data_IF_099559000562
#
_entry.id   IF_099559000562
#
_cell.length_a   1.000
_cell.length_b   1.000
_cell.length_c   1.000
_cell.angle_alpha   90.00
_cell.angle_beta   90.00
_cell.angle_gamma   90.00
#
_symmetry.space_group_name_H-M   'P 1'
#
loop_
_entity.id
_entity.type
_entity.pdbx_description
1 polymer ?
#
# COMPACT_ATOMS: atom_id res chain seq x y z
N UNK A 1 -4.94 20.31 7.85
CA UNK A 1 -5.42 19.33 6.91
C UNK A 1 -6.26 18.78 7.32
N UNK A 2 -5.96 18.22 8.70
CA UNK A 2 -7.66 17.68 9.38
C UNK A 2 -8.84 18.45 9.47
N UNK A 3 -8.51 19.55 9.88
CA UNK A 3 -9.74 20.43 9.92
C UNK A 3 -10.60 20.97 9.04
N UNK A 4 -9.60 20.79 7.58
CA UNK A 4 -10.78 20.99 6.29
C UNK A 4 -11.29 19.86 6.27
N UNK A 5 -10.47 18.68 6.18
CA UNK A 5 -11.37 17.20 5.87
C UNK A 5 -12.65 16.92 6.26
N UNK A 6 -12.46 17.41 7.96
CA UNK A 6 -13.81 17.80 8.75
C UNK A 6 -14.70 18.58 8.68
N UNK A 7 -14.86 19.52 7.88
CA UNK A 7 -15.50 21.07 7.30
C UNK A 7 -15.86 20.25 6.28
N UNK A 8 -15.44 19.79 5.28
CA UNK A 8 -15.75 19.21 3.95
C UNK A 8 -16.62 17.84 4.79
N UNK A 9 -16.57 17.15 5.21
CA UNK A 9 -17.63 16.04 5.46
C UNK A 9 -18.81 16.98 6.43
N UNK A 10 -18.72 17.93 7.07
CA UNK A 10 -19.71 18.43 7.94
C UNK A 10 -20.31 19.12 6.88
N UNK A 11 -20.13 19.72 5.70
CA UNK A 11 -20.87 20.13 4.36
C UNK A 11 -21.70 19.38 4.00
N UNK A 12 -20.84 18.26 3.54
CA UNK A 12 -21.42 17.07 2.79
C UNK A 12 -22.89 16.67 3.73
N UNK A 13 -22.76 16.33 4.70
CA UNK A 13 -23.77 15.76 5.88
C UNK A 13 -24.70 16.71 6.14
N UNK A 14 -24.74 18.29 6.26
CA UNK A 14 -25.43 18.88 6.38
C UNK A 14 -26.57 19.40 4.95
N UNK A 15 -25.84 19.50 3.41
CA UNK A 15 -26.42 19.95 2.42
C UNK A 15 -26.09 18.86 1.37
N UNK A 16 -25.89 17.92 1.56
CA UNK A 16 -25.56 16.32 0.34
C UNK A 16 -25.58 16.81 -0.87
N UNK A 17 -26.02 16.73 -1.63
CA UNK A 17 -25.58 16.95 -3.28
C UNK A 17 -25.27 18.77 -2.88
N UNK A 18 -25.90 19.82 -2.76
CA UNK A 18 -25.70 21.28 -2.55
C UNK A 18 -24.32 21.20 -2.27
N UNK A 19 -23.92 20.56 -1.06
CA UNK A 19 -22.44 20.69 -0.24
C UNK A 19 -21.44 20.29 -1.20
N UNK A 20 -22.19 18.90 -2.25
CA UNK A 20 -21.33 18.20 -2.96
C UNK A 20 -20.59 19.32 -4.21
N UNK A 21 -21.72 19.99 -4.73
CA UNK A 21 -21.52 20.44 -5.90
C UNK A 21 -21.10 21.85 -5.99
N UNK A 22 -20.98 22.54 -4.38
CA UNK A 22 -20.39 23.64 -3.83
C UNK A 22 -18.95 23.35 -3.89
N UNK A 23 -18.30 22.57 -3.37
CA UNK A 23 -17.46 22.00 -2.85
C UNK A 23 -16.98 21.83 -4.13
N UNK A 24 -16.95 21.03 -5.13
CA UNK A 24 -16.67 20.80 -6.58
C UNK A 24 -16.69 21.67 -7.06
N UNK A 25 -17.30 22.80 -7.30
CA UNK A 25 -17.02 23.81 -8.00
C UNK A 25 -15.75 24.90 -7.42
N UNK A 26 -15.93 24.62 -6.18
CA UNK A 26 -15.19 25.63 -5.36
C UNK A 26 -13.52 24.77 -5.73
N UNK A 27 -13.10 23.02 -5.77
CA UNK A 27 -11.91 22.59 -5.98
C UNK A 27 -11.24 23.21 -7.69
N UNK A 28 -12.14 23.55 -8.46
CA UNK A 28 -11.83 24.00 -9.54
C UNK A 28 -11.15 25.31 -9.97
N UNK A 29 -10.98 26.51 -8.81
CA UNK A 29 -10.60 27.77 -8.40
C UNK A 29 -9.98 27.96 -7.54
N UNK A 30 -10.32 27.39 -6.63
CA UNK A 30 -9.71 27.86 -5.37
C UNK A 30 -9.72 26.78 -3.98
N UNK A 31 -10.27 25.65 -3.94
CA UNK A 31 -10.37 25.08 -3.22
C UNK A 31 -8.80 23.86 -3.33
N UNK A 32 -8.20 23.62 -2.01
CA UNK A 32 -7.35 23.09 -2.04
C UNK A 32 -7.07 21.45 -1.78
N UNK A 33 -8.31 20.79 -1.84
CA UNK A 33 -8.68 19.92 -1.41
C UNK A 33 -9.15 19.06 -3.06
N UNK A 34 -8.73 17.89 -3.24
CA UNK A 34 -9.41 17.07 -3.76
C UNK A 34 -10.81 16.28 -3.29
N UNK A 35 -12.20 16.97 -4.42
CA UNK A 35 -13.14 17.14 -4.04
C UNK A 35 -14.23 14.89 -4.09
N UNK A 36 -13.37 14.00 -5.15
CA UNK A 36 -13.53 13.36 -5.92
C UNK A 36 -12.93 12.22 -4.39
N UNK A 37 -12.36 12.32 -3.58
CA UNK A 37 -12.33 11.53 -1.98
C UNK A 37 -13.24 11.63 -1.76
N UNK A 38 -14.13 12.32 -1.49
CA UNK A 38 -15.20 12.14 -0.92
C UNK A 38 -16.70 11.57 -1.37
N UNK A 39 -16.31 11.16 -2.58
CA UNK A 39 -17.47 10.54 -3.14
C UNK A 39 -17.95 9.25 -2.99
N UNK A 40 -17.12 8.26 -2.28
CA UNK A 40 -17.30 7.47 -1.25
C UNK A 40 -18.02 7.33 0.05
N UNK A 41 -17.28 8.77 0.67
CA UNK A 41 -18.16 9.13 1.91
C UNK A 41 -19.79 9.65 1.56
N UNK A 42 -19.70 10.21 0.61
CA UNK A 42 -20.92 10.86 0.23
C UNK A 42 -21.86 9.55 -0.14
N UNK A 43 -21.78 8.59 -1.01
CA UNK A 43 -22.46 7.31 -1.15
C UNK A 43 -22.69 6.94 0.33
N UNK A 44 -22.14 6.40 1.41
CA UNK A 44 -22.25 6.25 2.69
C UNK A 44 -23.03 6.77 3.14
N UNK A 45 -23.23 8.00 2.78
CA UNK A 45 -24.20 8.38 3.62
C UNK A 45 -25.34 9.26 2.65
N UNK A 46 -26.08 8.36 1.99
CA UNK A 46 -27.26 8.25 1.24
C UNK A 46 -27.34 9.01 0.24
N UNK A 47 -26.18 9.44 -0.77
CA UNK A 47 -26.00 10.46 -1.77
C UNK A 47 -26.07 8.68 -2.96
N UNK A 48 -26.73 8.87 -4.17
CA UNK A 48 -27.21 7.86 -5.00
C UNK A 48 -26.02 8.39 -6.45
N UNK A 49 -25.25 7.23 -6.49
CA UNK A 49 -23.89 7.73 -7.44
C UNK A 49 -24.38 8.23 -8.71
N UNK A 50 -25.54 7.57 -9.34
CA UNK A 50 -25.98 8.48 -10.78
C UNK A 50 -26.11 9.68 -10.60
N UNK A 51 -26.87 10.24 -9.34
CA UNK A 51 -27.29 11.97 -9.33
C UNK A 51 -25.77 12.39 -8.68
N UNK A 52 -24.78 12.00 -8.10
CA UNK A 52 -23.87 12.53 -8.07
C UNK A 52 -23.10 12.81 -9.39
N UNK A 53 -22.65 11.90 -10.26
CA UNK A 53 -22.05 12.02 -11.33
C UNK A 53 -22.64 13.62 -11.95
N UNK A 54 -23.80 13.50 -12.29
CA UNK A 54 -24.32 14.49 -12.61
C UNK A 54 -24.23 15.92 -11.74
N UNK A 55 -24.41 16.25 -10.47
CA UNK A 55 -24.19 17.09 -9.82
C UNK A 55 -22.61 17.63 -9.66
N UNK A 56 -21.45 16.78 -10.06
CA UNK A 56 -19.94 16.78 -9.67
C UNK A 56 -19.94 17.70 -11.52
N UNK A 57 -20.15 17.33 -12.53
CA UNK A 57 -19.92 17.56 -13.72
C UNK A 57 -20.25 18.94 -13.76
N UNK A 58 -21.76 19.03 -13.80
CA UNK A 58 -22.32 21.02 -13.54
C UNK A 58 -20.94 21.65 -12.55
N UNK A 59 -20.96 20.71 -11.81
CA UNK A 59 -20.25 21.82 -10.64
C UNK A 59 -18.71 22.01 -11.62
N UNK A 60 -18.05 21.44 -12.37
CA UNK A 60 -17.00 21.29 -12.28
C UNK A 60 -16.91 22.34 -13.66
N UNK A 61 -18.19 22.14 -14.99
CA UNK A 61 -18.19 22.43 -15.89
C UNK A 61 -18.10 24.62 -15.18
N UNK A 62 -19.13 24.79 -14.12
CA UNK A 62 -19.14 26.37 -13.61
C UNK A 62 -17.93 26.80 -12.58
N UNK A 63 -17.59 25.62 -11.74
CA UNK A 63 -16.35 25.89 -11.60
C UNK A 63 -15.36 26.39 -12.25
N UNK A 64 -15.30 25.30 -13.44
CA UNK A 64 -13.90 25.46 -14.29
C UNK A 64 -13.81 26.84 -14.95
N UNK A 65 -15.26 26.81 -15.44
CA UNK A 65 -15.51 28.08 -16.29
C UNK A 65 -14.73 29.92 -15.10
N UNK A 66 -15.42 29.63 -14.10
CA UNK A 66 -15.51 30.71 -13.14
C UNK A 66 -13.72 30.81 -13.14
N UNK A 67 -12.96 29.61 -12.80
CA UNK A 67 -11.42 29.98 -12.80
C UNK A 67 -10.89 30.19 -13.98
N UNK A 68 -11.19 29.94 -14.99
CA UNK A 68 -10.72 29.93 -16.34
C UNK A 68 -11.30 31.82 -16.76
N UNK A 69 -12.00 32.09 -16.69
CA UNK A 69 -12.40 33.96 -16.49
C UNK A 69 -11.70 34.73 -15.65
N UNK A 70 -11.69 33.83 -13.86
CA UNK A 70 -10.98 34.65 -13.24
C UNK A 70 -9.16 35.20 -13.69
N UNK A 71 -8.54 33.64 -14.02
CA UNK A 71 -7.49 33.95 -15.28
C UNK A 71 -7.32 34.55 -15.92
N UNK A 72 -8.23 35.09 -16.72
CA UNK A 72 -8.19 35.70 -18.23
C UNK A 72 -8.28 36.96 -17.40
N UNK A 73 -9.11 37.43 -16.01
CA UNK A 73 -9.04 39.00 -15.78
C UNK A 73 -7.88 39.71 -14.99
N UNK A 74 -7.15 38.63 -14.29
CA UNK A 74 -6.08 39.02 -13.33
C UNK A 74 -5.27 39.06 -13.89
N UNK A 75 -4.69 37.79 -14.71
CA UNK A 75 -3.66 37.93 -15.76
C UNK A 75 -2.33 37.58 -15.08
N UNK A 76 -1.16 37.78 -15.77
CA UNK A 76 0.07 37.06 -15.21
C UNK A 76 0.35 37.46 -14.12
N UNK A 77 0.16 38.94 -13.60
CA UNK A 77 0.98 39.25 -12.08
C UNK A 77 0.06 38.48 -10.77
N UNK A 78 -1.11 38.17 -11.07
CA UNK A 78 -1.62 37.74 -9.59
C UNK A 78 -1.81 36.25 -9.34
N UNK A 79 -0.94 35.53 -10.65
CA UNK A 79 -1.07 34.37 -10.75
C UNK A 79 0.45 33.83 -10.26
N UNK A 80 1.45 34.86 -11.03
CA UNK A 80 2.73 34.46 -10.00
C UNK A 80 3.18 35.20 -8.48
N UNK A 81 2.03 35.97 -8.27
CA UNK A 81 2.04 35.89 -6.84
C UNK A 81 1.56 35.03 -5.93
N UNK A 82 0.51 34.09 -6.62
CA UNK A 82 -0.23 32.52 -6.21
C UNK A 82 0.96 31.58 -6.10
N UNK A 83 1.14 31.56 -7.24
CA UNK A 83 1.84 29.71 -7.40
C UNK A 83 3.28 30.09 -7.55
N UNK A 84 4.16 31.40 -7.80
CA UNK A 84 5.54 31.42 -8.09
C UNK A 84 5.78 31.30 -9.49
N UNK A 85 7.01 32.25 -10.21
CA UNK A 85 7.11 32.73 -11.13
C UNK A 85 7.52 31.43 -11.96
N UNK A 86 8.64 30.68 -11.42
CA UNK A 86 8.83 29.17 -12.19
C UNK A 86 7.92 28.17 -12.75
N UNK A 87 6.62 28.77 -11.78
CA UNK A 87 5.57 27.31 -12.12
C UNK A 87 4.69 27.62 -13.08
N UNK A 88 4.21 29.58 -12.87
CA UNK A 88 3.99 29.68 -14.61
C UNK A 88 4.27 29.58 -15.88
N UNK A 89 5.91 29.62 -15.83
CA UNK A 89 6.70 29.61 -16.85
C UNK A 89 6.38 28.32 -17.25
N UNK A 90 6.59 26.95 -16.18
CA UNK A 90 5.98 25.43 -16.27
C UNK A 90 4.80 25.26 -16.98
N UNK A 91 3.61 26.14 -16.72
CA UNK A 91 2.50 25.96 -16.91
C UNK A 91 2.09 26.65 -18.40
N UNK A 92 2.91 27.10 -18.84
CA UNK A 92 2.83 28.93 -20.12
C UNK A 92 3.62 27.66 -21.31
N UNK A 93 4.63 26.27 -21.11
CA UNK A 93 5.31 25.90 -21.71
C UNK A 93 4.03 24.84 -22.02
N UNK A 94 3.83 23.95 -20.85
CA UNK A 94 3.13 22.85 -21.26
C UNK A 94 1.43 23.14 -21.76
N UNK A 95 1.01 24.06 -21.83
CA UNK A 95 -0.26 24.79 -22.40
C UNK A 95 -0.12 24.88 -24.15
N UNK A 96 0.77 25.56 -24.13
CA UNK A 96 1.41 26.12 -25.52
C UNK A 96 1.84 25.03 -26.17
N UNK A 97 2.76 23.90 -25.74
CA UNK A 97 3.00 22.24 -26.16
C UNK A 97 1.82 21.47 -26.35
N UNK A 98 0.98 21.38 -25.37
CA UNK A 98 0.29 20.45 -25.58
C UNK A 98 -1.70 20.88 -26.00
N UNK A 99 -1.79 21.95 -25.60
CA UNK A 99 -3.15 22.78 -26.02
C UNK A 99 -3.92 22.33 -25.34
N UNK A 100 -5.08 22.03 -26.03
CA UNK A 100 -6.62 21.12 -25.26
C UNK A 100 -5.78 19.83 -24.52
N UNK A 101 -5.11 18.79 -25.17
CA UNK A 101 -4.59 17.68 -24.59
C UNK A 101 -3.78 17.50 -23.78
N UNK A 102 -3.10 18.67 -22.91
CA UNK A 102 -2.58 18.88 -22.10
C UNK A 102 -3.93 19.04 -20.72
N UNK A 103 -4.77 20.14 -21.52
CA UNK A 103 -6.24 19.82 -19.80
C UNK A 103 -6.73 18.72 -19.77
N UNK A 104 -6.70 17.60 -21.11
CA UNK A 104 -7.38 16.39 -20.92
C UNK A 104 -6.27 15.53 -19.93
N UNK A 105 -4.97 15.62 -20.15
CA UNK A 105 -4.15 15.12 -19.26
C UNK A 105 -4.25 15.27 -18.04
N UNK A 106 -4.28 16.49 -17.65
CA UNK A 106 -3.84 16.84 -16.03
C UNK A 106 -5.42 16.87 -15.43
N UNK A 107 -6.45 16.20 -16.36
CA UNK A 107 -7.84 15.87 -15.63
C UNK A 107 -8.21 14.50 -15.19
N UNK A 108 -7.13 13.77 -16.01
CA UNK A 108 -7.27 12.39 -15.60
C UNK A 108 -5.98 12.08 -14.71
N UNK A 109 -5.34 12.85 -14.75
CA UNK A 109 -4.09 12.95 -13.05
C UNK A 109 -4.76 13.72 -11.95
N UNK A 110 -3.94 13.28 -10.74
CA UNK A 110 -4.55 13.84 -9.47
C UNK A 110 -3.41 15.44 -8.96
N UNK A 111 -3.25 16.64 -10.37
CA UNK A 111 -2.22 17.26 -9.93
C UNK A 111 -3.43 18.32 -9.81
N UNK A 112 -3.25 19.24 -8.88
CA UNK A 112 -4.34 20.84 -8.24
C UNK A 112 -4.92 21.09 -9.88
N UNK A 113 -6.42 21.09 -10.17
CA UNK A 113 -6.77 21.50 -11.97
C UNK A 113 -6.96 23.14 -11.60
N UNK A 114 -7.00 23.35 -10.30
CA UNK A 114 -7.08 24.76 -10.81
C UNK A 114 -6.08 26.17 -10.91
N UNK A 115 -5.05 24.78 -10.96
CA UNK A 115 -3.60 25.63 -11.93
C UNK A 115 -3.83 25.54 -13.55
N UNK A 116 -4.67 24.39 -13.64
CA UNK A 116 -4.82 24.08 -15.12
C UNK A 116 -5.79 25.21 -15.76
N UNK A 117 -7.09 25.22 -14.97
CA UNK A 117 -8.34 26.43 -15.11
C UNK A 117 -7.66 27.76 -15.42
N UNK A 118 -6.92 28.43 -14.13
CA UNK A 118 -6.32 29.85 -14.30
C UNK A 118 -5.13 29.82 -15.55
N UNK A 119 -4.22 28.78 -16.02
CA UNK A 119 -3.29 28.85 -17.02
C UNK A 119 -4.20 29.06 -18.29
N UNK A 120 -5.28 28.16 -18.31
CA UNK A 120 -5.51 28.49 -19.53
C UNK A 120 -6.36 29.56 -19.77
N UNK A 121 -7.20 30.51 -18.57
CA UNK A 121 -7.46 31.43 -18.58
C UNK A 121 -6.70 32.55 -19.39
N UNK A 122 -5.81 32.93 -18.42
CA UNK A 122 -4.55 33.44 -18.19
C UNK A 122 -3.83 33.67 -20.02
N UNK A 123 -4.05 32.71 -20.93
CA UNK A 123 -3.30 32.15 -21.60
C UNK A 123 -4.69 32.23 -23.15
N UNK A 124 -5.80 32.73 -22.47
CA UNK A 124 -6.26 32.96 -23.36
C UNK A 124 -7.06 31.83 -24.78
N UNK A 125 -6.37 30.58 -24.02
CA UNK A 125 -7.21 29.10 -24.62
C UNK A 125 -8.67 29.43 -25.28
N UNK A 126 -8.89 29.23 -26.39
CA UNK A 126 -10.42 29.06 -26.79
C UNK A 126 -10.87 28.46 -25.66
N UNK A 127 -12.41 29.33 -24.97
CA UNK A 127 -13.03 28.69 -23.99
C UNK A 127 -13.66 27.49 -24.40
N UNK A 128 -14.54 27.03 -25.98
CA UNK A 128 -15.10 26.20 -25.92
C UNK A 128 -13.87 24.73 -25.76
N UNK A 129 -13.04 24.79 -26.41
CA UNK A 129 -11.99 23.71 -25.94
C UNK A 129 -11.25 23.28 -24.88
N UNK A 130 -11.26 24.58 -24.14
CA UNK A 130 -10.84 24.48 -22.69
C UNK A 130 -11.81 23.38 -22.21
N UNK A 131 -13.01 23.56 -22.31
CA UNK A 131 -14.34 23.05 -21.98
C UNK A 131 -14.39 21.80 -22.71
N UNK A 132 -14.09 21.86 -23.36
CA UNK A 132 -14.09 20.25 -24.03
C UNK A 132 -13.10 19.39 -23.57
N UNK A 133 -11.86 19.88 -23.38
CA UNK A 133 -10.96 19.35 -22.07
C UNK A 133 -11.34 19.12 -21.03
N UNK A 134 -11.96 20.16 -20.31
CA UNK A 134 -12.55 19.80 -18.56
C UNK A 134 -13.01 18.31 -19.08
N UNK A 135 -14.20 18.59 -19.67
CA UNK A 135 -15.23 17.52 -19.97
C UNK A 135 -14.72 16.08 -20.08
N UNK A 136 -13.73 15.93 -21.10
CA UNK A 136 -13.07 14.60 -21.69
C UNK A 136 -12.32 14.24 -20.42
N UNK A 137 -11.59 15.06 -20.10
CA UNK A 137 -10.18 14.85 -19.05
C UNK A 137 -10.81 14.35 -17.65
N UNK A 138 -11.98 15.12 -16.99
CA UNK A 138 -12.41 14.87 -15.38
C UNK A 138 -13.30 14.12 -15.65
N UNK A 139 -14.43 14.05 -16.81
CA UNK A 139 -15.67 13.04 -16.62
C UNK A 139 -14.95 11.44 -16.02
N UNK A 140 -14.27 11.06 -17.04
CA UNK A 140 -13.50 9.52 -16.85
C UNK A 140 -13.29 9.28 -15.71
N UNK A 141 -12.40 10.01 -14.60
CA UNK A 141 -11.77 10.03 -13.30
C UNK A 141 -12.74 10.56 -12.84
N UNK A 142 -14.07 11.04 -12.62
CA UNK A 142 -15.07 11.70 -11.89
C UNK A 142 -15.88 10.08 -11.93
N UNK A 143 -16.15 9.49 -12.62
CA UNK A 143 -17.05 8.35 -13.16
C UNK A 143 -16.40 7.24 -12.82
N UNK A 144 -15.07 7.08 -12.82
CA UNK A 144 -14.31 5.83 -12.32
C UNK A 144 -14.19 6.46 -10.75
N UNK A 145 -13.87 7.55 -10.05
CA UNK A 145 -14.00 7.63 -8.40
C UNK A 145 -15.52 7.40 -8.21
N UNK A 146 -16.20 7.87 -8.70
CA UNK A 146 -18.06 7.59 -8.08
C UNK A 146 -18.05 6.21 -8.15
N UNK A 147 -17.76 5.68 -9.34
CA UNK A 147 -18.46 4.21 -9.48
C UNK A 147 -17.57 3.60 -8.61
N UNK A 148 -16.52 3.51 -8.41
CA UNK A 148 -15.18 2.78 -7.93
C UNK A 148 -15.71 2.63 -6.25
N UNK A 149 -16.22 4.22 -5.74
CA UNK A 149 -17.14 4.73 -4.63
C UNK A 149 -17.86 4.13 -4.46
N UNK A 150 -18.99 3.95 -5.56
CA UNK A 150 -20.60 3.15 -5.29
C UNK A 150 -19.77 1.78 -5.21
N UNK A 151 -19.15 1.19 -5.91
CA UNK A 151 -18.88 -0.62 -5.57
C UNK A 151 -18.66 -0.74 -4.33
N UNK A 152 -17.84 0.67 -3.42
CA UNK A 152 -16.73 -0.01 -2.54
C UNK A 152 -17.50 0.33 -0.82
N UNK A 153 -18.92 0.97 -1.43
CA UNK A 153 -19.99 1.12 -0.11
C UNK A 153 -21.10 0.54 -0.45
N UNK A 154 -21.79 0.88 -2.03
CA UNK A 154 -22.82 -0.33 -2.00
C UNK A 154 -22.91 -1.57 -2.18
N UNK A 155 -22.12 -2.01 -2.98
CA UNK A 155 -21.71 -3.54 -2.68
C UNK A 155 -20.48 -3.98 -1.85
N UNK A 156 -21.40 -3.88 -0.87
CA UNK A 156 -20.98 -5.25 0.21
C UNK A 156 -20.74 -6.62 -0.35
N UNK A 157 -19.82 -6.50 -1.34
CA UNK A 157 -19.15 -7.78 -1.96
C UNK A 157 -19.58 -9.10 -0.65
N UNK A 158 -20.49 -9.43 -0.63
CA UNK A 158 -20.28 -10.71 0.14
C UNK A 158 -19.65 -12.00 -0.40
N UNK A 159 -18.53 -12.16 0.02
CA UNK A 159 -17.73 -13.38 -0.69
C UNK A 159 -18.49 -14.54 -0.07
N UNK A 160 -18.84 -15.32 -0.82
CA UNK A 160 -18.98 -17.14 0.16
C UNK A 160 -17.77 -17.51 0.18
N UNK A 161 -18.22 -17.82 1.72
CA UNK A 161 -17.10 -18.74 2.63
C UNK A 161 -15.98 -19.31 1.97
N UNK A 162 -16.23 -20.12 0.95
CA UNK A 162 -15.82 -20.63 -0.06
C UNK A 162 -14.40 -19.76 -0.83
N UNK A 163 -15.13 -18.40 -1.39
CA UNK A 163 -14.58 -17.59 -2.28
C UNK A 163 -13.52 -17.02 -1.19
N UNK A 164 -14.17 -16.27 -0.50
CA UNK A 164 -13.38 -15.85 0.53
C UNK A 164 -11.92 -16.22 1.27
N UNK A 165 -11.94 -17.57 1.32
CA UNK A 165 -11.07 -18.23 1.66
C UNK A 165 -9.86 -18.56 0.53
N UNK A 166 -10.08 -18.93 -0.63
CA UNK A 166 -9.33 -18.44 -1.72
C UNK A 166 -8.68 -17.44 -2.36
N UNK A 167 -9.03 -15.91 -1.96
CA UNK A 167 -8.59 -14.50 -1.97
C UNK A 167 -7.93 -14.37 -1.05
N UNK A 168 -8.34 -14.63 0.11
CA UNK A 168 -7.68 -14.26 1.17
C UNK A 168 -6.30 -15.20 1.74
N UNK A 169 -6.39 -16.25 1.18
CA UNK A 169 -4.75 -17.38 1.06
C UNK A 169 -4.79 -16.96 -0.16
N UNK A 170 -4.87 -16.96 -1.54
CA UNK A 170 -4.20 -16.21 -2.28
C UNK A 170 -3.37 -14.69 -2.13
N UNK A 171 -3.89 -14.01 -1.42
CA UNK A 171 -3.54 -12.53 -0.56
C UNK A 171 -2.32 -12.45 0.03
N UNK A 172 -2.49 -13.66 0.86
CA UNK A 172 -1.67 -14.08 2.21
C UNK A 172 -0.26 -14.56 1.24
N UNK A 173 -0.08 -15.61 0.39
CA UNK A 173 0.97 -16.14 -0.16
C UNK A 173 1.45 -15.57 -0.84
N UNK A 174 0.91 -14.53 -1.65
CA UNK A 174 1.49 -13.76 -2.78
C UNK A 174 1.98 -12.46 -1.95
N UNK A 175 1.63 -12.25 -1.11
CA UNK A 175 1.86 -10.63 0.03
C UNK A 175 2.68 -10.69 0.69
N UNK A 176 3.14 -12.47 1.33
CA UNK A 176 3.85 -12.44 2.39
C UNK A 176 5.37 -12.39 2.01
N UNK A 177 5.65 -12.23 0.90
CA UNK A 177 6.81 -12.74 0.44
C UNK A 177 7.28 -11.31 -0.27
N UNK A 178 6.55 -11.05 -0.92
CA UNK A 178 6.55 -9.88 -1.73
C UNK A 178 6.62 -8.18 -1.30
N UNK A 179 7.56 -7.74 -1.19
CA UNK A 179 7.77 -6.33 -0.21
C UNK A 179 6.93 -5.08 -0.25
N UNK A 180 5.65 -5.79 0.23
CA UNK A 180 4.56 -5.08 -0.05
C UNK A 180 3.41 -5.10 0.90
N UNK A 181 3.24 -5.70 1.64
CA UNK A 181 3.13 -5.96 3.21
C UNK A 181 1.86 -6.46 3.42
N UNK A 182 2.12 -7.65 3.34
CA UNK A 182 0.78 -8.73 3.50
C UNK A 182 -0.38 -8.24 4.59
N UNK A 183 0.54 -7.81 5.70
CA UNK A 183 -0.69 -7.37 7.23
C UNK A 183 -1.31 -5.90 6.71
N UNK A 184 -0.89 -5.19 5.87
CA UNK A 184 -2.00 -4.10 5.45
C UNK A 184 -2.66 -4.45 4.25
N UNK A 185 -2.16 -5.15 3.19
CA UNK A 185 -3.36 -5.78 1.88
C UNK A 185 -4.72 -6.69 2.82
N UNK A 186 -4.17 -7.22 3.55
CA UNK A 186 -5.22 -7.99 4.13
C UNK A 186 -6.32 -7.37 5.23
N UNK A 187 -5.40 -6.52 5.99
CA UNK A 187 -6.46 -5.42 6.62
C UNK A 187 -7.62 -4.48 5.61
N UNK A 188 -6.62 -4.03 4.30
CA UNK A 188 -7.71 -4.19 3.34
C UNK A 188 -8.50 -4.74 2.66
N UNK A 189 -8.06 -5.68 2.39
CA UNK A 189 -8.87 -6.79 2.05
C UNK A 189 -10.18 -7.15 2.83
N UNK A 190 -9.77 -7.20 3.82
CA UNK A 190 -10.79 -7.74 4.94
C UNK A 190 -12.40 -7.06 4.90
N UNK A 191 -11.77 -5.44 4.90
CA UNK A 191 -12.80 -4.37 5.19
C UNK A 191 -13.42 -4.24 3.68
N UNK A 192 -12.49 -4.77 2.49
CA UNK A 192 -13.43 -4.64 0.96
C UNK A 192 -14.22 -5.83 1.16
N UNK A 193 -13.99 -7.30 1.54
CA UNK A 193 -14.81 -8.36 1.17
C UNK A 193 -16.22 -8.49 2.10
N UNK A 194 -16.23 -7.72 2.96
CA UNK A 194 -16.99 -8.17 4.31
C UNK A 194 -17.78 -9.50 4.74
N UNK A 195 -16.19 -9.40 4.98
CA UNK A 195 -16.32 -11.47 5.21
C UNK A 195 -17.69 -11.75 6.08
N UNK A 196 -18.32 -12.58 5.63
CA UNK A 196 -19.24 -13.25 6.42
C UNK A 196 -19.01 -14.05 7.59
N UNK A 197 -17.82 -13.76 8.32
CA UNK A 197 -16.70 -14.23 8.70
C UNK A 197 -17.04 -13.48 10.16
N UNK A 198 -16.85 -14.12 11.26
CA UNK A 198 -17.01 -13.69 12.85
C UNK A 198 -14.91 -13.02 12.96
N UNK A 199 -14.94 -11.81 13.78
CA UNK A 199 -13.79 -11.16 13.72
C UNK A 199 -12.45 -12.38 14.38
N UNK A 200 -12.85 -12.88 14.71
CA UNK A 200 -12.00 -13.77 15.53
C UNK A 200 -11.92 -15.27 15.63
N UNK A 201 -13.07 -15.37 15.02
CA UNK A 201 -12.78 -16.45 13.46
C UNK A 201 -11.17 -16.26 12.28
N UNK A 202 -11.52 -14.84 11.52
CA UNK A 202 -10.50 -14.39 10.97
C UNK A 202 -9.23 -14.81 11.71
N UNK A 203 -9.16 -14.66 13.14
CA UNK A 203 -7.25 -14.66 13.46
C UNK A 203 -7.71 -15.77 13.93
N UNK A 204 -7.78 -16.87 13.91
CA UNK A 204 -7.72 -18.07 14.08
C UNK A 204 -7.13 -18.61 12.48
N UNK A 205 -8.15 -18.03 11.31
CA UNK A 205 -7.68 -18.22 10.07
C UNK A 205 -6.23 -17.48 9.22
N UNK A 206 -6.24 -16.43 9.69
CA UNK A 206 -4.61 -16.12 9.33
C UNK A 206 -3.88 -16.89 10.36
N UNK A 207 -3.30 -17.29 11.14
CA UNK A 207 -2.60 -18.69 11.54
C UNK A 207 -2.28 -19.42 10.50
N UNK A 208 -3.26 -20.28 9.95
CA UNK A 208 -3.31 -21.41 9.37
C UNK A 208 -3.02 -20.60 8.08
N UNK A 209 -2.90 -19.68 7.28
CA UNK A 209 -3.00 -19.10 6.03
C UNK A 209 -1.00 -18.70 6.23
N UNK A 210 -0.78 -18.36 7.39
CA UNK A 210 0.72 -18.09 7.34
C UNK A 210 1.62 -19.34 7.73
N UNK A 211 0.68 -20.41 8.43
CA UNK A 211 1.24 -21.78 8.10
C UNK A 211 1.24 -22.39 6.83
N UNK A 212 0.39 -22.23 5.77
CA UNK A 212 0.60 -22.28 4.19
C UNK A 212 1.97 -22.08 4.01
N UNK A 213 2.00 -20.64 4.18
CA UNK A 213 3.57 -19.67 3.41
C UNK A 213 4.50 -20.65 4.20
N UNK A 214 4.49 -20.72 5.60
CA UNK A 214 5.63 -21.06 6.10
C UNK A 214 6.06 -23.12 5.24
N UNK A 215 5.24 -23.58 5.16
CA UNK A 215 5.33 -25.02 4.63
C UNK A 215 5.93 -24.21 3.19
N UNK A 216 5.72 -23.16 2.57
CA UNK A 216 6.03 -22.91 1.00
C UNK A 216 7.53 -22.45 1.28
N UNK A 217 7.87 -21.74 2.52
CA UNK A 217 9.38 -21.60 2.46
C UNK A 217 10.44 -22.28 3.12
N UNK A 218 9.83 -23.62 3.63
CA UNK A 218 10.28 -24.80 4.32
C UNK A 218 10.78 -25.75 2.75
N UNK A 219 9.75 -25.76 1.78
CA UNK A 219 9.69 -26.61 0.69
C UNK A 219 10.69 -26.36 -0.21
N UNK A 220 10.73 -24.73 -0.31
CA UNK A 220 11.33 -24.20 -1.38
C UNK A 220 13.16 -23.78 -1.14
N UNK A 221 12.93 -24.09 0.13
CA UNK A 221 14.71 -24.05 0.53
C UNK A 221 14.75 -25.13 0.96
N UNK A 222 14.41 -26.08 1.26
CA UNK A 222 14.60 -27.94 1.78
C UNK A 222 16.07 -27.90 1.96
N UNK A 223 16.62 -27.81 1.33
CA UNK A 223 18.15 -28.36 1.04
C UNK A 223 19.03 -27.38 2.12
N UNK A 224 18.94 -25.78 2.17
CA UNK A 224 19.49 -25.05 2.79
C UNK A 224 18.84 -25.04 3.91
N UNK A 225 17.41 -25.77 4.38
CA UNK A 225 17.18 -25.87 5.81
C UNK A 225 17.92 -27.82 6.61
N UNK A 226 18.05 -28.02 5.38
CA UNK A 226 18.73 -29.54 5.99
C UNK A 226 20.16 -29.39 6.47
N UNK A 227 20.89 -28.16 5.44
CA UNK A 227 22.34 -27.89 6.26
C UNK A 227 22.12 -26.85 7.34
N UNK A 228 21.21 -26.41 7.38
CA UNK A 228 20.98 -25.30 8.77
C UNK A 228 20.69 -26.71 10.22
N UNK A 229 19.84 -27.20 9.62
CA UNK A 229 19.77 -28.30 10.70
C UNK A 229 20.99 -29.19 10.97
N UNK A 230 22.08 -29.89 10.15
CA UNK A 230 23.03 -30.24 10.03
C UNK A 230 24.23 -29.33 10.90
N UNK A 231 24.75 -28.22 10.54
CA UNK A 231 24.99 -27.21 11.23
C UNK A 231 24.63 -26.82 12.62
N UNK A 232 23.06 -27.11 12.79
CA UNK A 232 23.10 -26.93 14.45
C UNK A 232 22.91 -27.73 15.39
N UNK A 233 23.10 -29.34 14.61
CA UNK A 233 23.41 -30.51 15.30
C UNK A 233 24.80 -30.92 15.32
N UNK A 234 25.60 -30.19 14.53
CA UNK A 234 27.56 -30.41 14.58
C UNK A 234 27.59 -29.32 15.93
N UNK A 235 27.08 -28.10 15.79
CA UNK A 235 27.30 -27.13 17.16
C UNK A 235 27.04 -27.61 18.33
N UNK A 236 25.58 -28.93 18.71
CA UNK A 236 25.35 -29.08 19.67
C UNK A 236 26.27 -30.06 19.93
N UNK A 237 26.71 -30.93 19.16
CA UNK A 237 27.86 -32.21 19.42
C UNK A 237 28.89 -31.70 20.04
N UNK A 238 29.81 -31.47 19.21
CA UNK A 238 31.08 -30.54 19.86
C UNK A 238 31.09 -29.22 20.99
N UNK A 239 29.59 -29.11 21.23
CA UNK A 239 29.80 -27.80 22.12
C UNK A 239 30.67 -26.80 21.92
N UNK A 240 30.26 -26.28 20.79
CA UNK A 240 31.40 -25.34 19.98
C UNK A 240 29.93 -24.63 19.12
N UNK A 241 30.67 -23.25 18.91
CA UNK A 241 29.67 -21.96 18.30
C UNK A 241 30.44 -21.85 16.83
N UNK A 242 29.88 -21.93 15.88
CA UNK A 242 30.39 -21.75 14.78
C UNK A 242 29.66 -20.47 13.73
N UNK A 243 29.72 -19.07 14.08
CA UNK A 243 29.97 -17.87 13.94
C UNK A 243 29.42 -17.33 12.41
N UNK A 244 30.31 -18.55 11.64
CA UNK A 244 30.07 -18.64 9.68
C UNK A 244 28.77 -19.62 9.41
N UNK A 245 28.26 -20.16 10.31
CA UNK A 245 27.40 -21.03 10.13
C UNK A 245 26.51 -20.57 9.43
N UNK A 246 25.59 -20.76 8.70
CA UNK A 246 24.05 -19.95 8.56
C UNK A 246 23.23 -20.38 9.95
N UNK A 247 23.08 -21.55 10.37
CA UNK A 247 22.37 -21.25 11.36
C UNK A 247 22.65 -20.25 12.26
N UNK A 248 23.78 -20.27 13.04
CA UNK A 248 24.20 -19.23 13.98
C UNK A 248 23.69 -18.21 13.30
N UNK A 249 23.84 -17.31 12.22
CA UNK A 249 23.18 -16.82 11.76
C UNK A 249 21.95 -16.07 12.12
N UNK A 250 20.94 -16.90 11.40
CA UNK A 250 19.79 -17.55 11.25
C UNK A 250 19.02 -16.83 12.92
N UNK A 251 19.88 -17.35 13.98
CA UNK A 251 19.74 -17.86 15.49
C UNK A 251 19.70 -16.56 15.68
N UNK A 252 21.12 -15.96 15.77
CA UNK A 252 21.55 -13.84 16.05
C UNK A 252 20.61 -13.17 15.73
N UNK A 253 20.54 -13.48 14.02
CA UNK A 253 19.40 -12.19 13.59
C UNK A 253 18.36 -12.79 13.84
N UNK A 254 17.50 -13.31 14.66
CA UNK A 254 16.14 -13.92 14.79
C UNK A 254 16.40 -13.27 16.61
N UNK A 255 16.88 -13.08 17.09
CA UNK A 255 17.05 -12.33 18.59
C UNK A 255 16.52 -11.27 18.83
N UNK A 256 16.56 -9.94 17.91
CA UNK A 256 16.22 -8.51 18.08
C UNK A 256 14.51 -9.01 17.92
N UNK A 257 14.37 -9.34 17.09
CA UNK A 257 12.19 -9.39 16.64
C UNK A 257 12.07 -10.57 17.92
N UNK A 258 12.48 -11.51 18.53
CA UNK A 258 12.11 -11.79 19.73
C UNK A 258 11.86 -11.27 20.96
N UNK A 259 13.04 -10.17 20.66
CA UNK A 259 13.00 -9.15 22.25
C UNK A 259 11.76 -8.66 22.12
N UNK A 260 11.95 -7.81 20.30
CA UNK A 260 10.66 -6.88 20.40
C UNK A 260 9.43 -7.33 20.45
N UNK A 261 9.39 -8.51 20.14
CA UNK A 261 7.81 -9.31 20.87
C UNK A 261 7.55 -9.36 21.98
N UNK A 262 8.35 -10.06 22.60
CA UNK A 262 8.37 -10.19 23.83
C UNK A 262 8.07 -8.51 25.04
N UNK A 263 8.81 -7.42 24.48
CA UNK A 263 8.48 -6.58 25.10
C UNK A 263 7.46 -5.71 24.46
N UNK A 264 7.36 -5.64 23.21
CA UNK A 264 6.37 -4.43 22.85
C UNK A 264 4.83 -5.27 22.31
N UNK A 265 4.53 -6.99 22.05
CA UNK A 265 4.18 -7.38 21.80
C UNK A 265 2.59 -7.04 21.84
N UNK A 266 2.43 -6.82 23.55
CA UNK A 266 1.19 -6.63 23.84
C UNK A 266 0.56 -5.12 23.63
N UNK A 267 1.58 -3.99 23.96
CA UNK A 267 1.43 -2.63 23.00
C UNK A 267 1.62 -2.39 21.71
N UNK A 268 1.98 -3.10 20.54
CA UNK A 268 1.43 -2.90 19.34
C UNK A 268 -0.21 -2.92 19.34
N UNK A 269 -0.58 -1.93 19.43
CA UNK A 269 -1.78 -2.45 19.55
C UNK A 269 -3.35 -1.61 18.42
N UNK A 270 -4.63 -1.87 18.64
CA UNK A 270 -5.59 -1.91 17.39
C UNK A 270 -5.25 -0.71 16.90
N UNK A 271 -4.82 0.49 17.43
CA UNK A 271 -4.45 1.77 16.66
C UNK A 271 -3.92 1.69 15.76
N UNK A 272 -3.00 0.68 15.47
CA UNK A 272 -2.04 1.03 14.44
C UNK A 272 -2.28 -0.27 13.24
N UNK A 273 -4.02 -0.72 13.19
CA UNK A 273 -4.57 -1.36 12.22
C UNK A 273 -5.15 -0.14 11.38
N UNK A 274 -5.26 0.90 11.77
CA UNK A 274 -5.92 2.16 11.07
C UNK A 274 -5.27 2.24 9.41
N UNK A 275 -6.20 2.51 8.76
CA UNK A 275 -5.88 2.49 7.50
C UNK A 275 -5.01 3.75 6.95
N UNK A 276 -5.55 4.74 7.84
CA UNK A 276 -3.85 5.98 7.53
C UNK A 276 -2.86 5.45 8.31
N UNK A 277 -2.71 4.88 9.64
CA UNK A 277 -1.07 4.55 9.69
C UNK A 277 -0.34 3.46 8.56
N UNK A 278 -1.87 2.34 8.16
CA UNK A 278 -1.03 1.58 7.04
C UNK A 278 -0.80 2.22 5.46
N UNK A 279 -1.61 3.39 5.53
CA UNK A 279 -0.93 4.41 4.33
C UNK A 279 0.07 5.04 4.60
N UNK A 280 0.49 5.56 5.80
CA UNK A 280 1.50 6.85 5.71
C UNK A 280 3.00 5.65 5.61
N UNK A 281 2.78 4.19 6.58
CA UNK A 281 3.57 3.38 6.54
C UNK A 281 4.41 2.74 4.98
N UNK A 282 3.23 2.17 4.18
CA UNK A 282 3.35 2.32 3.07
C UNK A 282 4.20 3.15 2.05
N UNK A 283 4.07 4.75 2.45
CA UNK A 283 4.28 5.68 1.64
C UNK A 283 6.07 5.44 2.35
N UNK A 284 5.82 5.30 3.36
CA UNK A 284 7.45 5.14 4.17
C UNK A 284 8.70 3.85 3.76
N UNK A 285 7.85 2.98 3.89
CA UNK A 285 8.57 2.03 3.06
C UNK A 285 8.88 1.82 1.67
N UNK A 286 8.19 2.83 1.00
CA UNK A 286 8.18 2.53 -0.57
C UNK A 286 9.38 4.01 -0.77
N UNK A 287 9.79 4.72 0.02
CA UNK A 287 10.56 6.23 -0.18
C UNK A 287 12.48 4.95 0.12
N UNK A 288 11.94 3.98 1.52
CA UNK A 288 13.04 2.90 1.89
C UNK A 288 13.79 2.37 0.79
N UNK A 289 12.86 1.12 0.15
CA UNK A 289 12.85 1.18 -1.28
C UNK A 289 13.75 2.21 -2.19
N UNK A 290 13.17 2.78 -2.30
CA UNK A 290 13.93 3.72 -3.69
C UNK A 290 15.34 3.96 -3.19
N UNK A 291 15.56 4.18 -1.89
CA UNK A 291 16.92 4.16 -1.23
C UNK A 291 17.68 3.07 -1.02
N UNK A 292 17.07 1.95 -0.50
CA UNK A 292 17.56 0.63 -0.78
C UNK A 292 18.06 0.28 -2.43
N UNK A 293 17.10 0.47 -3.33
CA UNK A 293 17.74 0.04 -4.87
C UNK A 293 18.74 1.21 -5.46
N UNK A 294 18.93 2.36 -4.73
CA UNK A 294 19.74 3.43 -5.25
C UNK A 294 21.18 3.38 -4.60
N UNK A 295 21.40 2.71 -3.31
CA UNK A 295 22.65 2.30 -2.48
C UNK A 295 22.78 0.86 -2.77
N UNK A 296 22.43 -0.10 -3.49
CA UNK A 296 22.59 -1.45 -3.86
C UNK A 296 22.97 -1.27 -5.35
N UNK A 297 23.27 -0.23 -6.20
CA UNK A 297 23.62 -0.54 -7.47
C UNK A 297 24.78 -1.08 -7.77
N UNK A 298 25.95 -1.65 -6.86
CA UNK A 298 27.24 -2.15 -7.09
C UNK A 298 27.29 -2.82 -6.01
N UNK A 299 26.28 -3.65 -5.65
CA UNK A 299 26.81 -4.70 -4.30
C UNK A 299 26.88 -6.13 -5.59
N UNK A 300 27.85 -6.37 -4.14
CA UNK A 300 28.78 -7.78 -5.02
C UNK A 300 28.75 -8.86 -3.51
N UNK A 301 28.56 -8.21 -2.68
CA UNK A 301 28.44 -9.07 -1.45
C UNK A 301 27.53 -10.53 -1.60
N UNK A 302 27.94 -12.21 -1.91
CA UNK A 302 26.66 -12.85 -1.07
C UNK A 302 26.57 -13.44 -0.62
N UNK A 303 27.78 -13.66 0.76
CA UNK A 303 27.47 -14.13 1.78
C UNK A 303 27.28 -12.70 2.96
N UNK A 304 25.78 -13.76 3.89
CA UNK A 304 25.57 -12.60 5.00
C UNK A 304 26.69 -13.12 6.50
N UNK A 305 27.49 -11.92 6.83
CA UNK A 305 27.99 -11.85 7.87
C UNK A 305 27.56 -11.57 8.77
N UNK A 306 28.22 -12.31 10.49
CA UNK A 306 27.16 -11.54 11.49
C UNK A 306 26.61 -10.86 11.96
N UNK A 307 27.57 -9.38 11.79
CA UNK A 307 27.05 -7.95 11.42
C UNK A 307 25.72 -7.48 11.00
N UNK A 308 25.89 -8.28 9.59
CA UNK A 308 24.74 -7.69 8.50
C UNK A 308 23.68 -8.50 9.20
N UNK A 309 23.92 -9.67 9.81
CA UNK A 309 22.39 -10.74 10.41
C UNK A 309 22.28 -9.71 11.31
N UNK A 310 22.31 -9.07 12.07
CA UNK A 310 22.27 -8.78 13.33
C UNK A 310 21.13 -7.18 13.24
N UNK A 311 22.23 -6.68 12.16
CA UNK A 311 20.86 -5.27 11.38
C UNK A 311 19.72 -5.90 10.15
N UNK A 312 19.97 -6.62 9.90
CA UNK A 312 18.52 -7.79 9.04
C UNK A 312 17.81 -8.04 10.32
N UNK A 313 18.26 -8.53 11.30
CA UNK A 313 17.50 -8.55 12.63
C UNK A 313 16.44 -7.45 13.53
N UNK A 314 17.01 -6.32 13.31
CA UNK A 314 16.28 -5.11 13.81
C UNK A 314 15.54 -4.88 12.94
N UNK A 315 15.95 -4.71 11.62
CA UNK A 315 14.92 -4.95 10.25
C UNK A 315 13.61 -5.36 10.71
N UNK A 316 13.82 -6.75 11.41
CA UNK A 316 12.73 -7.89 11.65
C UNK A 316 12.19 -6.98 12.99
N UNK A 317 12.43 -6.65 13.62
CA UNK A 317 11.86 -6.55 15.10
C UNK A 317 10.95 -5.55 14.41
N UNK A 318 11.61 -4.07 14.10
CA UNK A 318 10.40 -3.21 13.06
C UNK A 318 9.10 -3.70 12.28
N UNK A 319 9.40 -4.73 11.46
CA UNK A 319 8.44 -5.41 11.29
C UNK A 319 7.23 -5.76 11.92
N UNK A 320 7.48 -5.71 13.37
CA UNK A 320 6.13 -6.19 14.26
C UNK A 320 4.96 -5.19 14.29
N UNK A 321 5.73 -3.98 13.49
CA UNK A 321 4.43 -2.84 13.42
C UNK A 321 3.74 -2.84 12.33
N UNK A 322 2.02 -3.43 12.51
CA UNK A 322 1.15 -3.71 11.39
C UNK A 322 1.52 -2.71 9.99
N UNK A 323 1.42 -3.07 8.51
CA UNK A 323 1.54 -2.23 7.67
C UNK A 323 3.35 -2.37 7.34
N UNK A 324 4.05 -2.32 8.16
CA UNK A 324 5.41 -3.13 7.75
C UNK A 324 5.34 -3.84 6.85
N UNK A 325 6.19 -3.80 5.75
CA UNK A 325 6.27 -5.47 4.97
C UNK A 325 7.67 -5.90 5.95
N UNK A 326 7.97 -7.21 6.35
CA UNK A 326 8.88 -8.12 7.27
C UNK A 326 10.17 -8.09 5.67
N UNK A 327 9.54 -8.85 5.05
CA UNK A 327 10.10 -9.42 4.18
C UNK A 327 10.98 -8.13 3.38
N UNK A 328 10.08 -6.93 3.08
CA UNK A 328 11.09 -6.07 2.21
C UNK A 328 11.55 -4.87 3.00
N UNK A 329 11.61 -4.82 4.59
CA UNK A 329 12.17 -4.01 4.76
C UNK A 329 13.78 -4.95 5.43
N UNK A 330 13.63 -6.19 5.93
CA UNK A 330 15.07 -7.44 5.75
C UNK A 330 15.38 -7.20 4.48
N UNK A 331 14.90 -7.08 3.37
CA UNK A 331 15.66 -7.09 2.43
C UNK A 331 16.48 -6.04 1.74
N UNK A 332 15.28 -5.05 1.74
CA UNK A 332 16.52 -3.38 1.90
C UNK A 332 17.13 -3.23 2.75
N UNK A 333 17.06 -3.67 4.31
CA UNK A 333 18.11 -3.61 5.02
C UNK A 333 19.29 -4.36 4.58
N UNK A 334 19.09 -5.52 3.79
CA UNK A 334 20.55 -6.25 3.14
C UNK A 334 21.16 -6.18 1.73
N UNK A 335 20.11 -5.07 0.96
CA UNK A 335 21.13 -4.46 0.49
C UNK A 335 21.66 -3.01 0.89
N UNK A 336 20.77 -2.34 1.67
CA UNK A 336 21.60 -1.12 2.04
C UNK A 336 23.22 -1.40 2.44
N UNK A 337 23.23 -3.16 3.23
CA UNK A 337 24.46 -3.39 3.49
C UNK A 337 25.33 -4.06 2.87
N UNK A 338 25.06 -3.89 1.78
CA UNK A 338 25.92 -3.89 0.64
C UNK A 338 25.64 -5.36 -0.22
N UNK A 339 24.75 -6.18 0.07
CA UNK A 339 24.75 -7.90 -0.47
C UNK A 339 24.06 -7.39 -1.73
N UNK A 340 23.89 -8.48 -2.28
CA UNK A 340 23.47 -8.81 -3.67
C UNK A 340 22.02 -9.06 -3.68
N UNK A 341 20.79 -8.51 -4.28
CA UNK A 341 19.56 -8.45 -4.18
C UNK A 341 19.18 -10.01 -3.53
N UNK A 342 19.42 -10.90 -4.66
CA UNK A 342 19.50 -12.26 -4.00
C UNK A 342 19.71 -13.05 -2.68
N UNK A 343 21.22 -12.84 -2.64
CA UNK A 343 21.45 -13.24 -1.24
C UNK A 343 20.77 -12.33 -0.25
N UNK A 344 20.10 -11.22 -0.05
CA UNK A 344 19.90 -10.18 1.04
C UNK A 344 18.29 -11.02 0.86
N UNK A 345 17.55 -11.32 -0.52
CA UNK A 345 16.41 -12.43 -0.29
C UNK A 345 16.24 -13.36 0.22
N UNK A 346 16.98 -14.21 -0.62
CA UNK A 346 16.89 -15.62 0.30
C UNK A 346 17.51 -15.49 1.87
N UNK A 347 19.09 -15.00 2.75
CA UNK A 347 18.39 -14.76 4.08
C UNK A 347 17.03 -14.15 4.61
N UNK A 348 16.41 -13.02 4.25
CA UNK A 348 15.40 -12.42 4.61
C UNK A 348 14.36 -13.66 4.39
N UNK A 349 14.46 -14.23 3.76
CA UNK A 349 13.05 -15.49 3.74
C UNK A 349 13.82 -16.59 4.58
N UNK A 350 14.57 -17.11 4.41
CA UNK A 350 14.72 -17.96 5.76
C UNK A 350 15.07 -17.45 7.35
N UNK A 351 15.70 -16.37 7.37
CA UNK A 351 15.10 -15.89 8.79
C UNK A 351 13.66 -15.66 9.15
N UNK A 352 13.06 -15.08 7.89
CA UNK A 352 11.39 -15.13 8.07
C UNK A 352 10.63 -16.20 8.55
N UNK A 353 11.15 -17.69 7.87
CA UNK A 353 10.81 -18.47 8.23
C UNK A 353 11.00 -19.25 9.74
N UNK A 354 11.84 -18.90 10.53
CA UNK A 354 12.44 -18.84 11.47
C UNK A 354 11.00 -17.91 12.32
N UNK A 355 10.58 -16.68 12.16
CA UNK A 355 9.93 -16.05 12.72
C UNK A 355 8.52 -16.35 12.67
N UNK A 356 7.99 -16.82 11.25
CA UNK A 356 6.82 -17.22 11.11
C UNK A 356 6.85 -18.36 12.00
N UNK A 357 7.23 -18.96 11.84
CA UNK A 357 7.46 -20.59 12.59
C UNK A 357 6.85 -20.31 14.30
N UNK A 358 8.17 -19.34 15.13
CA UNK A 358 7.92 -18.85 16.22
C UNK A 358 6.89 -18.70 16.28
N UNK A 359 6.11 -17.32 15.46
CA UNK A 359 4.91 -17.14 15.99
C UNK A 359 3.46 -18.12 15.76
N UNK A 360 3.70 -18.67 14.43
CA UNK A 360 2.36 -19.88 14.52
C UNK A 360 2.42 -21.02 15.79
N UNK A 361 3.84 -21.32 16.21
CA UNK A 361 4.05 -22.52 17.14
C UNK A 361 2.99 -21.72 18.50
N UNK A 362 3.40 -20.18 18.70
CA UNK A 362 3.22 -19.67 19.96
C UNK A 362 1.96 -19.38 20.23
N UNK A 363 1.15 -19.10 18.86
CA UNK A 363 -0.48 -18.49 18.60
C UNK A 363 -1.29 -19.95 18.21
N UNK A 364 -1.02 -20.88 18.05
CA UNK A 364 -1.55 -22.64 17.89
C UNK A 364 -1.60 -23.12 19.98
N UNK A 365 -0.59 -22.67 20.19
CA UNK A 365 -0.66 -23.01 22.07
C UNK A 365 -1.76 -21.89 22.78
N UNK A 366 -1.95 -20.83 22.02
CA UNK A 366 -2.72 -19.64 22.75
C UNK A 366 -4.22 -19.55 22.43
N UNK A 367 -4.27 -20.49 21.69
CA UNK A 367 -5.80 -21.29 20.71
C UNK A 367 -6.38 -22.41 21.26
N UNK A 368 -5.25 -23.08 22.42
CA UNK A 368 -5.61 -24.38 23.35
C UNK A 368 -7.17 -23.91 24.50
N UNK A 369 -6.78 -22.32 24.32
CA UNK A 369 -7.58 -21.83 25.65
C UNK A 369 -9.16 -21.61 25.02
N UNK A 370 -9.46 -21.98 24.05
CA UNK A 370 -10.87 -22.42 23.28
C UNK A 370 -10.98 -20.85 22.89
N UNK A 371 -10.17 -21.11 21.66
CA UNK A 371 -10.50 -19.81 20.51
C UNK A 371 -10.93 -20.48 19.74
N UNK A 372 -12.46 -19.66 19.55
CA UNK A 372 -12.93 -19.97 17.80
C UNK A 372 -11.99 -20.64 16.77
N UNK A 373 -12.67 -22.21 16.17
CA UNK A 373 -11.83 -22.47 15.20
C UNK A 373 -12.87 -22.59 13.89
N UNK A 374 -12.96 -21.51 12.50
CA UNK A 374 -13.08 -21.83 11.49
C UNK A 374 -13.46 -23.50 11.07
N UNK A 375 -14.61 -23.69 10.59
CA UNK A 375 -15.15 -25.19 9.73
C UNK A 375 -13.79 -25.49 8.81
N UNK A 376 -12.65 -26.80 8.74
CA UNK A 376 -11.88 -27.55 8.11
C UNK A 376 -11.45 -27.28 7.08
N UNK A 377 -13.11 -27.18 6.20
CA UNK A 377 -12.81 -26.87 4.73
C UNK A 377 -12.25 -26.39 4.49
N UNK A 378 -12.67 -24.44 5.09
CA UNK A 378 -12.45 -23.23 5.09
C UNK A 378 -11.02 -22.79 4.97
N UNK A 379 -10.92 -23.48 6.17
CA UNK A 379 -8.86 -23.49 6.97
C UNK A 379 -7.97 -24.40 5.82
N UNK A 380 -8.71 -25.35 5.54
CA UNK A 380 -8.04 -26.20 4.16
C UNK A 380 -7.62 -25.45 2.90
N UNK A 381 -8.64 -24.95 2.21
CA UNK A 381 -8.74 -24.28 1.26
C UNK A 381 -7.83 -23.14 1.27
N UNK A 382 -7.86 -21.88 2.04
CA UNK A 382 -6.77 -21.21 2.21
C UNK A 382 -5.51 -20.95 2.52
N UNK A 383 -5.25 -22.17 3.16
CA UNK A 383 -3.89 -22.57 3.24
C UNK A 383 -3.34 -23.57 2.33
N UNK A 384 -3.94 -23.88 1.60
CA UNK A 384 -3.18 -25.25 0.39
C UNK A 384 -3.61 -23.30 -0.26
N UNK A 385 -3.97 -23.18 -0.80
CA UNK A 385 -4.09 -21.83 -1.69
C UNK A 385 -2.94 -20.66 -1.54
N UNK A 386 -2.52 -20.35 -0.07
CA UNK A 386 -1.44 -20.07 0.70
C UNK A 386 -0.42 -20.48 0.59
N UNK A 387 0.08 -21.90 0.65
CA UNK A 387 1.23 -22.80 -0.01
C UNK A 387 1.59 -22.25 -1.40
N UNK A 388 0.62 -23.20 -2.36
CA UNK A 388 0.62 -22.84 -3.36
C UNK A 388 1.03 -20.71 -4.11
N UNK A 389 0.09 -20.32 -3.60
CA UNK A 389 0.47 -19.21 -4.37
C UNK A 389 1.87 -18.08 -3.56
N UNK A 390 2.45 -18.93 -1.87
CA UNK A 390 3.59 -18.62 -1.38
C UNK A 390 5.08 -19.17 -2.42
N UNK A 391 5.00 -20.52 -2.74
CA UNK A 391 5.89 -21.01 -3.56
C UNK A 391 5.88 -19.94 -5.01
N UNK A 392 4.70 -19.65 -5.99
CA UNK A 392 4.42 -18.92 -6.92
C UNK A 392 5.56 -17.67 -6.87
N UNK A 393 5.29 -16.70 -5.43
CA UNK A 393 5.50 -15.41 -4.99
C UNK A 393 6.87 -15.63 -5.00
N UNK A 394 7.67 -16.63 -4.21
CA UNK A 394 8.90 -16.88 -3.90
C UNK A 394 10.08 -16.79 -4.99
N UNK A 395 9.43 -17.73 -6.07
CA UNK A 395 9.78 -18.30 -7.38
C UNK A 395 10.29 -16.68 -7.88
N UNK A 396 8.71 -16.06 -8.38
CA UNK A 396 8.68 -15.25 -8.92
C UNK A 396 9.87 -13.82 -8.59
N UNK A 397 9.82 -13.89 -7.27
CA UNK A 397 10.75 -12.66 -6.60
C UNK A 397 12.24 -12.28 -6.96
N UNK A 398 12.19 -14.15 -6.54
CA UNK A 398 13.87 -13.76 -6.48
C UNK A 398 14.12 -13.70 -7.99
N UNK A 399 13.77 -14.81 -8.83
CA UNK A 399 14.14 -14.26 -10.10
C UNK A 399 13.50 -13.00 -10.91
N UNK A 400 12.62 -11.87 -10.19
CA UNK A 400 12.70 -10.54 -10.10
C UNK A 400 13.82 -9.75 -9.69
N UNK A 401 14.47 -10.15 -8.91
CA UNK A 401 15.88 -9.41 -7.94
C UNK A 401 16.74 -9.71 -8.85
N UNK A 402 17.01 -10.70 -9.42
CA UNK A 402 18.12 -11.13 -10.24
C UNK A 402 18.11 -10.00 -11.30
N UNK A 403 17.50 -9.62 -11.85
CA UNK A 403 17.05 -8.51 -13.36
C UNK A 403 16.54 -6.93 -13.14
N UNK A 404 15.79 -7.36 -11.93
CA UNK A 404 15.60 -5.68 -11.20
C UNK A 404 15.78 -5.35 -10.20
N UNK A 405 14.85 -4.54 -9.84
CA UNK A 405 15.33 -3.21 -8.09
C UNK A 405 14.31 -3.31 -7.69
N UNK A 406 14.12 -2.99 -6.25
CA UNK A 406 13.10 -2.78 -5.58
C UNK A 406 12.39 -1.60 -5.88
N UNK A 407 12.35 -0.87 -6.93
CA UNK A 407 11.94 0.73 -7.34
C UNK A 407 10.52 0.33 -7.56
N UNK A 408 10.23 -1.04 -8.31
CA UNK A 408 9.51 -1.30 -8.80
C UNK A 408 8.18 -1.54 -7.32
N UNK A 409 8.11 -1.94 -6.66
CA UNK A 409 7.96 -2.06 -5.09
C UNK A 409 7.42 -0.60 -3.81
N UNK A 410 8.92 0.01 -4.75
CA UNK A 410 8.38 1.22 -4.16
C UNK A 410 7.42 1.98 -4.93
N UNK A 411 7.47 2.55 -5.84
CA UNK A 411 6.96 2.91 -6.67
C UNK A 411 4.87 2.28 -6.15
N UNK A 412 4.87 0.95 -6.19
CA UNK A 412 3.57 0.47 -6.15
C UNK A 412 2.68 1.16 -4.44
N UNK A 413 3.80 0.89 -3.88
CA UNK A 413 3.62 1.32 -2.08
C UNK A 413 3.35 2.81 -2.04
N UNK A 414 4.26 3.53 -2.48
CA UNK A 414 4.23 5.31 -2.84
C UNK A 414 2.43 5.73 -3.10
N UNK A 415 1.98 4.59 -4.00
CA UNK A 415 0.89 4.66 -4.99
C UNK A 415 -0.46 4.56 -4.02
N UNK A 416 -0.33 3.16 -3.65
CA UNK A 416 -1.45 2.73 -2.71
C UNK A 416 -1.53 3.73 -1.77
N UNK A 417 -0.22 3.90 -0.76
CA UNK A 417 -1.06 4.95 0.12
C UNK A 417 -0.97 5.85 0.25
N UNK A 418 -0.92 6.57 -1.06
CA UNK A 418 -1.08 7.76 -1.66
C UNK A 418 -2.42 7.40 -2.10
N UNK A 419 -3.04 6.42 -2.33
CA UNK A 419 -4.53 5.95 -2.85
C UNK A 419 -5.51 6.23 -1.71
N UNK A 420 -4.82 5.30 -0.84
CA UNK A 420 -5.82 5.01 0.38
C UNK A 420 -5.60 6.21 1.34
N UNK A 421 -4.84 6.87 1.34
CA UNK A 421 -5.12 8.26 1.80
C UNK A 421 -5.72 9.62 1.33
N UNK A 422 -5.60 8.94 0.01
CA UNK A 422 -6.93 10.12 -0.79
C UNK A 422 -8.56 9.33 -0.82
N UNK A 423 -8.45 8.33 -0.37
CA UNK A 423 -10.14 7.87 0.43
C UNK A 423 -10.59 8.23 1.70
N UNK A 424 -9.53 8.94 2.66
CA UNK A 424 -9.55 8.70 4.24
C UNK A 424 -9.74 10.41 4.65
#
# INVERSE_FOLDING_TARGET
MHALTLLVKAVILQYGYLGMFLLTALEQFIFPLPVDVFFGFSIEHGLVYQKLMVVVLAATIIGSSIGYFLGRFLGHPALTWLVGKTKVEKGEIYIKKWGIWGVILAGLTPIPFKVVTWTAGIFEMPFGRFLLGVIIGRMPRYMFTAYAGAKFFESKFYATTDMSALILGALQGLTEFLPISSSGHLVIMEKFLYLPIPADHLVTFDIFLHGGSLVAILLYFWKDWVDVFRELWHMIKKASLDTSSLAFKLAVGTIPAIIAGLVFGGSIGKNLRELHYIAILFIILGVIYFYAAWRGRSNTHETVGLKKSIWIGVAQAFALVPGISRAGLTIATGITLGLKREAAAKFSFMLGGVAILAANVYAIFSMRNGAPIPDLDFILMGTVTSFITSLLAIYLLLRFLQKHTMRAFGVYLILAGSLILSFL
#
